data_IF_232732800313
#
_entry.id   IF_232732800313
#
_cell.length_a   1.000
_cell.length_b   1.000
_cell.length_c   1.000
_cell.angle_alpha   90.00
_cell.angle_beta   90.00
_cell.angle_gamma   90.00
#
_symmetry.space_group_name_H-M   'P 1'
#
loop_
_entity.id
_entity.type
_entity.pdbx_description
1 polymer ?
#
# COMPACT_ATOMS: atom_id res chain seq x y z
N UNK A 1 -45.64 -38.18 -40.14
CA UNK A 1 -45.29 -36.96 -39.77
C UNK A 1 -44.35 -36.02 -40.66
N UNK A 2 -44.62 -34.78 -41.08
CA UNK A 2 -44.01 -33.66 -41.38
C UNK A 2 -43.47 -32.82 -40.31
N UNK A 3 -42.10 -31.88 -40.08
CA UNK A 3 -41.56 -31.53 -41.05
C UNK A 3 -39.82 -31.00 -40.12
N UNK A 4 -39.00 -31.29 -41.31
CA UNK A 4 -37.32 -30.56 -40.34
C UNK A 4 -37.79 -28.90 -40.78
N UNK A 5 -37.26 -27.95 -39.44
CA UNK A 5 -37.24 -26.64 -39.53
C UNK A 5 -35.72 -26.31 -38.78
N UNK A 6 -35.16 -26.32 -40.22
CA UNK A 6 -34.13 -25.46 -40.41
C UNK A 6 -33.80 -24.21 -40.02
N UNK A 7 -33.39 -23.32 -39.16
CA UNK A 7 -33.41 -21.87 -38.80
C UNK A 7 -32.12 -21.83 -39.17
N UNK A 8 -31.09 -21.65 -39.81
CA UNK A 8 -29.89 -20.71 -40.47
C UNK A 8 -30.70 -19.20 -40.26
N UNK A 9 -29.87 -18.55 -39.63
CA UNK A 9 -29.49 -16.86 -39.17
C UNK A 9 -28.16 -16.60 -39.34
N UNK A 10 -27.79 -16.39 -40.33
CA UNK A 10 -26.30 -15.45 -40.95
C UNK A 10 -26.57 -13.87 -40.94
N UNK A 11 -26.33 -13.23 -39.94
CA UNK A 11 -25.82 -11.62 -39.68
C UNK A 11 -24.83 -11.55 -39.55
N UNK A 12 -23.94 -10.87 -40.74
CA UNK A 12 -23.06 -9.86 -41.12
C UNK A 12 -23.40 -8.73 -40.46
N UNK A 13 -22.03 -8.59 -39.84
CA UNK A 13 -21.70 -7.08 -39.38
C UNK A 13 -20.54 -6.39 -39.76
N UNK A 14 -20.41 -6.01 -41.25
CA UNK A 14 -18.87 -5.17 -41.50
C UNK A 14 -18.30 -4.37 -40.56
N UNK A 15 -16.86 -5.03 -40.65
CA UNK A 15 -16.11 -3.88 -39.79
C UNK A 15 -16.10 -2.32 -39.88
N UNK A 16 -16.11 -1.37 -39.31
CA UNK A 16 -16.14 0.31 -39.41
C UNK A 16 -14.58 0.12 -39.36
N UNK A 17 -13.80 0.74 -40.51
CA UNK A 17 -12.38 0.87 -40.70
C UNK A 17 -12.50 2.72 -40.04
N UNK A 18 -11.22 2.59 -39.01
CA UNK A 18 -10.96 3.60 -38.16
C UNK A 18 -10.45 4.57 -39.16
N UNK A 19 -10.67 5.66 -38.62
CA UNK A 19 -9.88 7.16 -39.71
C UNK A 19 -8.44 7.25 -39.04
N UNK A 20 -7.90 7.05 -39.87
CA UNK A 20 -6.60 7.81 -39.32
C UNK A 20 -6.50 9.09 -40.07
N UNK A 21 -6.48 10.06 -39.05
CA UNK A 21 -6.82 11.87 -38.71
C UNK A 21 -5.63 12.25 -38.21
N UNK A 22 -4.76 12.68 -39.41
CA UNK A 22 -3.78 13.86 -39.40
C UNK A 22 -2.88 14.37 -38.40
N UNK A 23 -2.01 14.03 -38.35
CA UNK A 23 -0.49 15.10 -38.20
C UNK A 23 -1.41 16.64 -38.08
N UNK A 24 -0.93 17.44 -36.94
CA UNK A 24 -0.77 18.79 -36.90
C UNK A 24 -0.67 19.57 -36.01
N UNK A 25 0.40 19.60 -35.10
CA UNK A 25 0.02 20.74 -33.86
C UNK A 25 1.54 20.47 -33.33
N UNK A 26 2.80 21.66 -33.94
CA UNK A 26 3.38 22.62 -33.57
C UNK A 26 3.40 23.26 -32.19
N UNK A 27 4.51 22.84 -31.65
CA UNK A 27 5.66 23.64 -30.86
C UNK A 27 4.92 24.13 -29.61
N UNK A 28 5.44 23.38 -28.56
CA UNK A 28 6.14 24.07 -27.35
C UNK A 28 7.22 23.27 -26.94
N UNK A 29 8.53 24.65 -26.95
CA UNK A 29 9.55 25.05 -26.70
C UNK A 29 9.61 24.32 -25.37
N UNK A 30 11.22 23.63 -25.22
CA UNK A 30 11.51 22.91 -23.94
C UNK A 30 11.96 24.17 -22.34
N UNK A 31 10.81 24.53 -21.87
CA UNK A 31 11.23 25.25 -20.81
C UNK A 31 12.38 24.69 -19.92
N UNK A 32 14.00 24.68 -20.05
CA UNK A 32 15.10 24.65 -19.17
C UNK A 32 14.29 25.08 -17.74
N UNK A 33 14.32 24.01 -16.82
CA UNK A 33 14.39 24.12 -15.84
C UNK A 33 15.61 24.24 -15.38
N UNK A 34 15.60 25.41 -14.37
CA UNK A 34 17.28 25.64 -13.96
C UNK A 34 17.61 24.50 -12.61
N UNK A 35 19.01 23.93 -13.12
CA UNK A 35 18.99 22.64 -12.00
C UNK A 35 20.38 23.38 -11.45
N UNK A 36 20.14 24.08 -10.31
CA UNK A 36 21.20 24.87 -9.12
C UNK A 36 20.35 25.10 -8.02
N UNK A 37 19.77 23.67 -7.73
CA UNK A 37 19.91 23.83 -5.69
C UNK A 37 20.78 23.00 -5.54
N UNK A 38 21.32 24.11 -4.49
CA UNK A 38 22.87 23.46 -3.73
C UNK A 38 22.21 22.80 -3.04
N UNK A 39 23.26 21.51 -2.59
CA UNK A 39 23.17 20.67 -2.00
C UNK A 39 24.24 21.03 -0.58
N UNK A 40 22.82 21.27 0.32
CA UNK A 40 23.96 21.85 1.65
C UNK A 40 23.94 20.28 2.18
N UNK A 41 25.13 19.97 2.45
CA UNK A 41 25.97 19.05 2.91
C UNK A 41 25.63 19.14 4.42
N UNK A 42 24.80 18.39 5.24
CA UNK A 42 24.63 18.40 6.65
C UNK A 42 25.81 17.65 7.19
N UNK A 43 26.55 18.12 7.69
CA UNK A 43 27.71 17.76 8.40
C UNK A 43 27.48 17.01 9.53
N UNK A 44 27.05 15.44 9.60
CA UNK A 44 26.42 15.29 10.54
C UNK A 44 27.73 14.44 11.81
N UNK A 45 28.72 15.38 11.97
CA UNK A 45 29.64 14.26 12.95
C UNK A 45 29.90 15.36 14.02
N UNK A 46 28.26 15.87 14.57
CA UNK A 46 28.24 16.18 16.66
C UNK A 46 27.08 15.08 16.68
N UNK A 47 27.62 13.90 17.43
CA UNK A 47 26.57 13.20 17.84
C UNK A 47 27.67 13.28 19.49
N UNK A 48 27.30 13.90 20.70
CA UNK A 48 28.24 13.46 21.61
C UNK A 48 27.71 12.51 22.62
N UNK A 49 28.49 11.38 22.24
CA UNK A 49 28.65 10.02 23.06
C UNK A 49 28.27 10.44 24.50
N UNK A 50 27.18 10.47 25.51
CA UNK A 50 27.05 10.36 26.37
C UNK A 50 27.97 9.45 27.32
N UNK A 51 28.49 9.72 28.15
CA UNK A 51 29.66 8.32 29.08
C UNK A 51 28.95 7.22 29.93
N UNK A 52 28.42 6.13 29.32
CA UNK A 52 27.63 5.32 30.25
C UNK A 52 28.56 5.43 32.09
N UNK A 53 27.77 5.93 32.58
CA UNK A 53 28.75 4.77 34.03
C UNK A 53 28.02 3.95 34.22
N UNK A 54 28.35 3.05 34.15
CA UNK A 54 28.60 1.58 34.94
C UNK A 54 29.18 2.13 36.36
N UNK A 55 27.86 1.89 37.52
CA UNK A 55 28.23 1.83 38.63
C UNK A 55 27.53 0.63 39.37
N UNK A 56 28.58 -0.47 39.60
CA UNK A 56 28.75 -1.58 40.84
C UNK A 56 27.95 -1.53 42.37
N UNK A 57 27.21 -1.78 42.46
CA UNK A 57 26.78 -1.69 44.05
C UNK A 57 25.61 -2.74 44.21
N UNK A 58 25.53 -3.77 44.53
CA UNK A 58 25.38 -4.78 46.00
C UNK A 58 24.04 -5.27 46.20
N UNK A 59 24.14 -6.67 45.79
CA UNK A 59 22.18 -7.27 45.43
C UNK A 59 21.62 -7.55 47.62
N UNK A 60 20.27 -6.85 47.09
CA UNK A 60 19.62 -7.53 48.41
C UNK A 60 18.79 -8.64 47.84
N UNK A 61 19.42 -9.75 48.38
CA UNK A 61 18.48 -11.19 48.43
C UNK A 61 17.01 -10.75 48.90
N UNK A 62 15.90 -10.23 48.26
CA UNK A 62 14.64 -9.87 48.19
C UNK A 62 13.81 -10.97 47.63
N UNK A 63 13.31 -12.12 47.81
CA UNK A 63 12.19 -13.27 47.38
C UNK A 63 11.18 -12.26 46.32
N UNK A 64 11.24 -13.61 45.12
CA UNK A 64 10.55 -13.79 43.79
C UNK A 64 9.07 -13.48 44.56
N UNK A 65 7.73 -12.68 44.26
CA UNK A 65 6.80 -13.73 43.32
C UNK A 65 7.00 -13.45 41.49
N UNK A 66 6.99 -14.38 41.15
CA UNK A 66 6.88 -14.17 39.77
C UNK A 66 5.26 -13.50 39.41
N UNK A 67 5.03 -12.38 39.30
CA UNK A 67 3.91 -11.24 38.09
C UNK A 67 5.58 -10.98 37.25
N UNK A 68 5.19 -12.20 35.89
CA UNK A 68 5.71 -11.68 34.97
C UNK A 68 4.36 -10.91 34.40
N UNK A 69 4.19 -9.70 34.90
CA UNK A 69 2.92 -8.60 34.37
C UNK A 69 3.53 -9.02 32.84
N UNK A 70 2.73 -9.48 31.89
CA UNK A 70 2.29 -9.75 31.09
C UNK A 70 1.70 -8.26 30.56
N UNK A 71 2.23 -7.46 29.76
CA UNK A 71 2.12 -6.30 29.27
C UNK A 71 0.85 -6.90 28.54
N UNK A 72 -0.77 -6.88 28.77
CA UNK A 72 -1.63 -6.94 27.56
C UNK A 72 -1.00 -5.82 26.89
N UNK A 73 -1.03 -5.78 25.47
CA UNK A 73 -0.83 -4.72 24.59
C UNK A 73 -2.33 -4.14 24.63
N UNK A 74 -1.98 -2.75 25.37
CA UNK A 74 -2.84 -1.96 25.13
C UNK A 74 -4.40 -2.25 24.43
N UNK A 75 -5.24 -2.55 24.78
CA UNK A 75 -6.16 -2.95 24.04
C UNK A 75 -6.86 -2.30 22.50
N UNK A 76 -6.19 -0.66 22.39
CA UNK A 76 -6.15 -0.07 21.68
C UNK A 76 -5.12 -0.26 19.81
N UNK A 77 -3.81 -0.80 20.43
CA UNK A 77 -3.50 -0.88 18.95
C UNK A 77 -3.72 -2.58 18.76
N UNK A 78 -4.05 -3.69 19.68
CA UNK A 78 -4.77 -4.66 18.99
C UNK A 78 -5.51 -4.37 17.86
N UNK A 79 -6.63 -3.68 18.18
CA UNK A 79 -8.40 -2.98 17.64
C UNK A 79 -7.34 -2.50 16.40
N UNK A 80 -6.24 -1.30 16.31
CA UNK A 80 -5.78 -1.33 15.41
C UNK A 80 -5.25 -1.63 14.04
N UNK A 81 -4.69 -3.17 14.72
CA UNK A 81 -4.25 -4.09 13.74
C UNK A 81 -5.20 -5.13 12.88
N UNK A 82 -6.38 -4.92 13.80
CA UNK A 82 -8.00 -5.69 12.85
C UNK A 82 -7.99 -4.91 12.10
N UNK A 83 -7.93 -3.38 11.78
CA UNK A 83 -8.86 -2.84 11.27
C UNK A 83 -8.11 -3.09 8.96
N UNK A 84 -7.00 -3.34 9.81
CA UNK A 84 -6.23 -3.17 8.21
C UNK A 84 -6.04 -4.93 7.91
N UNK A 85 -6.23 -5.81 9.12
CA UNK A 85 -6.05 -6.74 8.68
C UNK A 85 -7.33 -7.40 7.81
N UNK A 86 -8.42 -6.86 8.18
CA UNK A 86 -10.12 -7.14 8.24
C UNK A 86 -9.82 -6.34 6.25
N UNK A 87 -9.35 -5.49 5.99
CA UNK A 87 -9.77 -4.55 4.66
C UNK A 87 -8.88 -5.61 3.69
N UNK A 88 -7.47 -6.76 4.08
CA UNK A 88 -6.83 -7.12 3.22
C UNK A 88 -7.14 -8.79 3.67
N UNK A 89 -8.19 -9.05 4.73
CA UNK A 89 -8.56 -10.06 4.04
C UNK A 89 -9.91 -10.37 3.51
N UNK A 90 -10.63 -9.02 2.54
CA UNK A 90 -11.65 -9.01 2.17
C UNK A 90 -11.57 -8.78 0.65
N UNK A 91 -9.95 -8.66 0.32
CA UNK A 91 -9.50 -8.68 -0.82
C UNK A 91 -9.57 -10.08 -1.28
N UNK A 92 -9.54 -10.26 -3.25
CA UNK A 92 -9.70 -11.53 -3.77
C UNK A 92 -8.84 -11.92 -4.71
N UNK A 93 -7.82 -12.40 -4.47
CA UNK A 93 -7.35 -13.12 -3.41
C UNK A 93 -6.97 -12.29 -2.25
N UNK A 94 -7.51 -12.70 -1.14
CA UNK A 94 -6.87 -12.18 0.31
C UNK A 94 -5.20 -11.86 0.01
N UNK A 95 -5.27 -10.67 0.86
CA UNK A 95 -3.80 -10.25 0.49
C UNK A 95 -3.22 -9.64 1.84
N UNK A 96 -3.45 -10.63 2.83
CA UNK A 96 -2.76 -10.85 4.45
C UNK A 96 -1.09 -11.07 4.55
N UNK A 97 -0.37 -11.10 3.38
CA UNK A 97 0.97 -11.06 3.15
C UNK A 97 1.33 -10.02 3.22
N UNK A 98 0.76 -8.78 2.86
CA UNK A 98 1.19 -7.01 2.94
C UNK A 98 0.81 -6.55 4.28
N UNK A 99 0.37 -7.25 5.51
CA UNK A 99 -0.35 -6.80 6.59
C UNK A 99 1.28 -6.19 7.50
N UNK A 100 2.09 -6.47 7.70
CA UNK A 100 3.45 -5.20 7.88
C UNK A 100 3.44 -4.75 7.41
N UNK A 101 3.39 -4.25 5.98
CA UNK A 101 3.70 -3.32 5.08
C UNK A 101 3.30 -2.20 5.06
N UNK A 102 2.00 -2.19 5.84
CA UNK A 102 0.49 -1.53 5.69
C UNK A 102 1.17 -1.10 6.69
N UNK A 103 1.59 -1.71 8.15
CA UNK A 103 1.80 -1.23 9.36
C UNK A 103 3.28 0.07 9.40
N UNK A 104 4.27 -0.87 8.77
CA UNK A 104 5.11 -0.55 8.81
C UNK A 104 5.38 1.15 7.85
N UNK A 105 4.52 1.41 7.04
CA UNK A 105 4.02 2.49 6.68
C UNK A 105 3.04 3.59 7.30
N UNK A 106 2.64 2.87 8.27
CA UNK A 106 1.68 3.59 9.50
C UNK A 106 0.64 3.55 8.92
N UNK A 107 -0.06 2.71 8.23
CA UNK A 107 -1.29 1.87 7.71
C UNK A 107 -1.77 1.22 8.95
N UNK A 108 -2.47 2.25 10.30
CA UNK A 108 -2.47 1.13 11.32
C UNK A 108 -4.02 1.43 11.90
N UNK A 109 -5.25 2.35 11.08
CA UNK A 109 -6.75 2.27 10.78
C UNK A 109 -7.39 2.39 9.82
N UNK A 110 -8.63 2.05 10.06
CA UNK A 110 -9.62 2.25 9.43
C UNK A 110 -9.84 3.99 8.48
N UNK A 111 -9.72 4.89 9.63
CA UNK A 111 -9.66 6.23 9.14
C UNK A 111 -8.56 6.32 8.24
N UNK A 112 -7.21 5.56 8.42
CA UNK A 112 -6.36 6.01 7.46
C UNK A 112 -6.63 5.47 6.05
N UNK A 113 -7.20 4.10 6.20
CA UNK A 113 -7.68 3.05 4.98
C UNK A 113 -8.66 4.43 4.20
N UNK A 114 -9.64 4.68 4.97
CA UNK A 114 -11.03 5.61 4.45
C UNK A 114 -10.18 6.90 4.15
N UNK A 115 -9.30 7.51 4.25
CA UNK A 115 -9.03 9.06 3.98
C UNK A 115 -8.15 8.30 2.68
N UNK A 116 -7.25 7.12 2.35
CA UNK A 116 -6.53 6.55 1.33
C UNK A 116 -7.77 6.44 0.27
N UNK A 117 -9.05 5.41 0.53
CA UNK A 117 -10.01 5.08 -0.54
C UNK A 117 -10.98 6.85 -1.34
N UNK A 118 -10.63 7.87 -0.79
CA UNK A 118 -11.03 9.30 -1.71
C UNK A 118 -9.75 9.76 -2.27
N UNK A 119 -8.97 9.45 -1.99
CA UNK A 119 -7.88 9.60 -3.19
C UNK A 119 -8.09 9.32 -4.49
N UNK A 120 -6.83 10.60 -5.33
CA UNK A 120 -7.09 10.19 -6.83
C UNK A 120 -6.92 8.54 -7.20
N UNK A 121 -7.07 7.97 -8.14
CA UNK A 121 -6.72 6.60 -8.56
C UNK A 121 -5.37 6.52 -8.41
N UNK A 122 -4.58 7.20 -9.25
CA UNK A 122 -2.82 7.47 -9.64
C UNK A 122 -2.12 7.52 -8.29
N UNK A 123 -2.42 8.12 -7.00
CA UNK A 123 -2.36 8.24 -5.82
C UNK A 123 -2.48 7.58 -5.11
N UNK A 124 -3.45 6.59 -5.20
CA UNK A 124 -3.73 5.22 -4.49
C UNK A 124 -2.61 4.56 -5.11
N UNK A 125 -2.63 4.22 -6.29
CA UNK A 125 -1.68 3.50 -6.62
C UNK A 125 0.07 3.55 -6.44
N UNK A 126 0.12 4.53 -6.45
CA UNK A 126 1.71 5.25 -6.20
C UNK A 126 1.93 4.94 -4.66
N UNK A 127 0.96 4.89 -3.57
CA UNK A 127 0.90 4.86 -2.27
C UNK A 127 1.19 3.34 -2.27
N UNK A 128 -0.03 2.49 -3.11
CA UNK A 128 0.07 1.00 -2.34
C UNK A 128 1.33 0.24 -3.24
N UNK A 129 1.88 1.01 -4.20
CA UNK A 129 3.30 0.54 -4.78
C UNK A 129 4.32 0.81 -3.65
N UNK A 130 4.61 2.20 -3.04
CA UNK A 130 5.59 2.24 -2.21
C UNK A 130 5.37 1.45 -0.38
N UNK A 131 4.17 0.97 -0.47
CA UNK A 131 3.93 0.29 0.50
C UNK A 131 4.58 -1.01 0.46
N UNK A 132 4.39 -1.63 -0.81
CA UNK A 132 4.68 -2.53 -0.92
C UNK A 132 6.38 -2.90 -1.18
N UNK A 133 6.61 -1.96 -1.67
CA UNK A 133 7.94 -1.67 -1.45
C UNK A 133 8.90 -1.28 -0.38
N UNK A 134 8.26 -0.58 0.79
CA UNK A 134 8.86 -0.38 1.67
C UNK A 134 9.72 -0.97 2.78
N UNK A 135 9.23 -2.31 2.65
CA UNK A 135 9.97 -4.01 3.36
C UNK A 135 11.25 -4.59 2.69
N UNK A 136 11.99 -4.50 3.22
CA UNK A 136 13.20 -5.22 2.70
C UNK A 136 13.03 -7.11 2.66
N UNK A 137 11.93 -7.28 3.60
CA UNK A 137 11.93 -8.67 3.71
C UNK A 137 10.63 -9.29 3.48
N UNK A 138 9.76 -9.09 2.39
CA UNK A 138 9.46 -9.85 1.38
C UNK A 138 10.10 -10.31 -0.22
N UNK A 139 10.13 -11.76 0.00
CA UNK A 139 11.06 -12.40 -0.95
C UNK A 139 10.68 -12.41 -2.59
N UNK A 140 9.17 -11.87 -2.26
CA UNK A 140 8.92 -11.65 -3.80
C UNK A 140 8.58 -10.27 -4.01
N UNK A 141 8.76 -9.83 -4.98
CA UNK A 141 8.36 -8.31 -5.55
C UNK A 141 6.68 -8.42 -6.00
N UNK A 142 6.27 -7.21 -5.41
CA UNK A 142 4.83 -6.87 -5.94
C UNK A 142 4.89 -7.28 -6.99
N UNK A 143 3.56 -7.84 -7.46
CA UNK A 143 3.50 -8.07 -8.73
C UNK A 143 2.04 -7.07 -8.83
N UNK A 144 2.67 -6.61 -10.97
CA UNK A 144 1.39 -5.07 -10.68
C UNK A 144 0.02 -5.78 -10.72
N UNK A 145 -0.40 -7.02 -10.47
CA UNK A 145 -1.68 -7.57 -10.23
C UNK A 145 -1.99 -7.47 -8.65
N UNK A 146 -1.30 -7.22 -7.80
CA UNK A 146 -1.10 -7.78 -6.79
C UNK A 146 -1.92 -6.28 -6.05
N UNK A 147 -1.04 -5.01 -6.94
CA UNK A 147 -1.50 -3.63 -6.55
C UNK A 147 -2.36 -3.40 -7.24
N UNK A 148 -2.91 -3.55 -8.58
CA UNK A 148 -4.41 -3.95 -9.01
C UNK A 148 -5.67 -3.84 -7.97
N UNK A 149 -5.36 -5.39 -7.11
CA UNK A 149 -6.44 -6.25 -6.49
C UNK A 149 -6.32 -4.83 -5.12
N UNK A 150 -5.04 -4.59 -4.53
CA UNK A 150 -5.34 -3.45 -3.47
C UNK A 150 -5.99 -2.19 -3.80
N UNK A 151 -5.85 -2.09 -4.98
CA UNK A 151 -6.00 -0.22 -5.34
C UNK A 151 -7.63 -0.40 -5.86
N UNK A 152 -8.17 -1.33 -6.46
CA UNK A 152 -9.66 -2.08 -6.11
C UNK A 152 -10.55 -1.88 -5.14
N UNK A 153 -9.93 -2.64 -4.00
CA UNK A 153 -10.07 -2.82 -2.40
C UNK A 153 -10.53 -1.43 -1.96
N UNK A 154 -9.67 -0.55 -2.33
CA UNK A 154 -9.74 0.46 -1.71
C UNK A 154 -10.88 1.73 -2.87
N UNK A 155 -11.72 0.95 -3.35
CA UNK A 155 -12.63 1.80 -4.48
C UNK A 155 -14.06 1.14 -3.71
N UNK A 156 -13.86 -0.14 -3.40
CA UNK A 156 -15.24 -0.77 -3.19
C UNK A 156 -15.80 -0.90 -1.89
N UNK A 157 -14.48 -0.82 -0.72
CA UNK A 157 -14.47 -1.70 0.75
C UNK A 157 -15.28 -0.93 1.55
N UNK A 158 -15.65 0.75 1.09
CA UNK A 158 -16.04 1.60 1.30
C UNK A 158 -17.59 1.89 1.06
N UNK A 159 -17.76 1.00 -0.01
CA UNK A 159 -19.10 1.75 -1.23
C UNK A 159 -20.07 0.80 -0.53
N UNK A 160 -19.42 -0.30 0.07
CA UNK A 160 -20.83 -1.76 0.22
C UNK A 160 -20.68 -1.93 1.74
N UNK A 161 -20.33 -0.70 2.56
CA UNK A 161 -20.18 -0.64 4.03
C UNK A 161 -20.56 0.71 4.47
#
# INVERSE_FOLDING_TARGET
MRLAGDVSSKSHRRGEPYPLRSKHSRGMAPRSVSSDGIVEIIDLTDIPHSPVKEDDSVPPKLKVPSNTTTECPSTAEAAKQEDVYTFLDTCQPPMLQYTQQFMDFGCTSNKYLRAVSLWRKEQRYNLVRKIMQSSRATESEPTEMDIAILVNQFETYFLEN
#
